data_IF_796981020415
#
_entry.id   IF_796981020415
#
_cell.length_a   1.000
_cell.length_b   1.000
_cell.length_c   1.000
_cell.angle_alpha   90.00
_cell.angle_beta   90.00
_cell.angle_gamma   90.00
#
_symmetry.space_group_name_H-M   'P 1'
#
loop_
_entity.id
_entity.type
_entity.pdbx_description
1 polymer ?
#
# COMPACT_ATOMS: atom_id res chain seq x y z
N UNK A 1 -6.25 21.44 22.87
CA UNK A 1 -6.93 19.77 22.69
C UNK A 1 -5.59 19.18 23.25
N UNK A 2 -6.23 18.24 24.10
CA UNK A 2 -4.83 16.98 23.75
C UNK A 2 -5.10 15.69 22.38
N UNK A 3 -3.98 15.48 21.78
CA UNK A 3 -3.77 15.23 20.47
C UNK A 3 -4.57 14.06 20.72
N UNK A 4 -5.63 13.70 19.53
CA UNK A 4 -6.15 12.81 18.99
C UNK A 4 -6.59 12.28 17.81
N UNK A 5 -6.10 11.21 16.93
CA UNK A 5 -5.55 11.06 16.04
C UNK A 5 -7.07 9.74 15.51
N UNK A 6 -7.41 9.11 16.12
CA UNK A 6 -8.59 8.04 15.97
C UNK A 6 -9.79 9.06 15.84
N UNK A 7 -9.94 8.47 14.26
CA UNK A 7 -11.42 8.89 13.41
C UNK A 7 -13.03 8.06 13.95
N UNK A 8 -13.84 8.34 13.70
CA UNK A 8 -15.00 7.88 13.97
C UNK A 8 -15.88 6.88 13.38
N UNK A 9 -14.57 6.58 11.83
CA UNK A 9 -14.96 5.73 11.27
C UNK A 9 -14.24 5.61 9.72
N UNK A 10 -14.22 4.53 9.16
CA UNK A 10 -14.11 4.35 7.60
C UNK A 10 -14.28 5.38 6.42
N UNK A 11 -15.74 5.74 6.45
CA UNK A 11 -16.26 6.91 5.79
C UNK A 11 -15.20 8.57 5.91
N UNK A 12 -15.12 8.85 7.55
CA UNK A 12 -14.72 10.02 7.96
C UNK A 12 -13.22 9.57 7.40
N UNK A 13 -12.50 8.65 7.67
CA UNK A 13 -11.04 8.34 7.29
C UNK A 13 -11.00 8.40 5.88
N UNK A 14 -11.80 8.57 4.85
CA UNK A 14 -11.48 8.56 3.70
C UNK A 14 -12.00 9.71 2.79
N UNK A 15 -12.76 10.41 3.69
CA UNK A 15 -13.85 11.71 2.70
C UNK A 15 -12.99 12.62 1.56
N UNK A 16 -12.07 12.75 2.24
CA UNK A 16 -10.95 13.75 1.80
C UNK A 16 -10.15 13.51 0.19
N UNK A 17 -10.39 12.13 0.04
CA UNK A 17 -9.37 11.47 -1.41
C UNK A 17 -10.59 12.10 -2.49
N UNK A 18 -9.80 12.93 -3.16
CA UNK A 18 -10.08 13.51 -4.52
C UNK A 18 -9.70 12.49 -5.68
N UNK A 19 -9.83 12.79 -6.55
CA UNK A 19 -9.53 12.54 -8.09
C UNK A 19 -8.46 12.68 -8.58
N UNK A 20 -7.23 11.77 -9.19
CA UNK A 20 -6.04 11.78 -9.29
C UNK A 20 -5.21 11.42 -8.15
N UNK A 21 -5.79 11.32 -6.93
CA UNK A 21 -4.75 10.90 -5.88
C UNK A 21 -3.85 9.31 -6.23
N UNK A 22 -2.66 10.43 -5.36
CA UNK A 22 -1.32 8.84 -5.40
C UNK A 22 -2.21 7.88 -4.00
N UNK A 23 -2.12 6.58 -4.05
CA UNK A 23 -2.41 6.14 -2.43
C UNK A 23 -1.47 4.58 -2.90
N UNK A 24 -0.70 4.88 -1.73
CA UNK A 24 0.07 4.49 -0.87
C UNK A 24 -0.30 2.83 0.06
N UNK A 25 -0.36 1.92 -1.20
CA UNK A 25 -1.28 0.63 -0.55
C UNK A 25 -0.37 -0.55 0.46
N UNK A 26 -0.27 -0.30 2.17
CA UNK A 26 0.21 -1.27 2.22
C UNK A 26 0.05 -2.65 2.51
N UNK A 27 0.42 -3.33 3.09
CA UNK A 27 0.04 -5.07 2.89
C UNK A 27 0.74 -5.58 1.75
N UNK A 28 0.77 -7.06 1.87
CA UNK A 28 1.43 -8.04 0.63
C UNK A 28 0.00 -8.80 -0.01
N UNK A 29 -0.56 -8.18 -0.02
CA UNK A 29 -2.04 -9.33 -0.40
C UNK A 29 -2.30 -10.10 0.78
N UNK A 30 -1.96 -10.37 2.20
CA UNK A 30 -1.95 -11.34 2.81
C UNK A 30 -3.35 -11.03 3.59
N UNK A 31 -3.69 -12.37 4.50
CA UNK A 31 -5.38 -12.04 4.79
C UNK A 31 -4.91 -10.92 6.52
N UNK A 32 -3.83 -10.63 6.42
CA UNK A 32 -3.17 -10.17 7.74
C UNK A 32 -3.22 -8.82 7.92
N UNK A 33 -2.55 -7.80 7.00
CA UNK A 33 -1.77 -6.78 7.05
C UNK A 33 -2.07 -6.18 5.60
N UNK A 34 -3.34 -6.31 5.04
CA UNK A 34 -4.00 -5.60 3.88
C UNK A 34 -4.99 -4.57 4.73
N UNK A 35 -5.12 -3.60 4.63
CA UNK A 35 -5.52 -2.69 4.63
C UNK A 35 -7.46 -2.49 4.39
N UNK A 36 -8.23 -3.81 4.30
CA UNK A 36 -9.21 -3.57 3.64
C UNK A 36 -10.44 -3.37 3.66
N UNK A 37 -10.72 -2.48 5.14
CA UNK A 37 -11.96 -1.54 5.21
C UNK A 37 -11.56 -0.27 4.53
N UNK A 38 -10.39 0.16 4.73
CA UNK A 38 -9.84 1.47 3.56
C UNK A 38 -10.07 1.73 2.33
N UNK A 39 -10.17 -0.08 1.66
CA UNK A 39 -10.76 0.27 0.26
C UNK A 39 -12.01 0.13 0.18
N UNK A 40 -12.66 -0.41 1.06
CA UNK A 40 -14.40 -0.72 1.09
C UNK A 40 -14.93 0.60 1.07
N UNK A 41 -14.09 1.55 1.88
CA UNK A 41 -14.90 2.85 2.10
C UNK A 41 -14.80 4.03 1.15
N UNK A 42 -12.95 3.53 0.13
CA UNK A 42 -12.89 4.46 -0.92
C UNK A 42 -13.65 4.02 -2.03
N UNK A 43 -13.93 2.75 -2.27
CA UNK A 43 -15.09 1.94 -3.27
C UNK A 43 -16.73 2.79 -3.34
N UNK A 44 -16.43 3.25 -2.02
CA UNK A 44 -18.06 3.62 -1.86
C UNK A 44 -18.12 5.25 -2.52
N UNK A 45 -17.14 5.99 -2.54
CA UNK A 45 -16.33 7.20 -3.58
C UNK A 45 -16.67 7.42 -4.63
N UNK A 46 -17.53 8.67 -5.68
CA UNK A 46 -17.04 8.35 -6.95
C UNK A 46 -16.01 8.54 -7.73
N UNK A 47 -14.75 8.93 -6.85
CA UNK A 47 -13.49 8.94 -6.93
C UNK A 47 -13.00 8.21 -8.37
N UNK A 48 -12.00 8.48 -8.91
CA UNK A 48 -11.27 8.03 -10.78
C UNK A 48 -10.16 8.80 -10.56
N UNK A 49 -9.50 8.11 -11.34
CA UNK A 49 -7.95 8.61 -12.07
C UNK A 49 -6.99 8.85 -11.08
N UNK A 50 -7.36 7.64 -10.22
CA UNK A 50 -6.33 6.87 -9.35
C UNK A 50 -5.15 6.39 -9.59
N UNK A 51 -4.13 6.67 -8.76
CA UNK A 51 -2.67 5.83 -8.74
C UNK A 51 -2.60 5.19 -7.70
N UNK A 52 -2.79 3.36 -7.61
CA UNK A 52 -2.35 2.87 -6.31
C UNK A 52 -0.48 2.12 -6.81
N UNK A 53 -0.16 2.49 -5.66
CA UNK A 53 0.88 2.34 -5.64
C UNK A 53 1.56 0.98 -4.57
N UNK A 54 1.82 -0.17 -4.81
CA UNK A 54 2.01 -1.64 -3.64
C UNK A 54 2.87 -2.39 -4.12
N UNK A 55 2.67 -3.21 -3.50
CA UNK A 55 3.38 -4.89 -3.83
C UNK A 55 2.29 -5.44 -4.78
N UNK A 56 1.29 -4.94 -4.28
CA UNK A 56 0.22 -5.93 -5.11
C UNK A 56 -1.16 -5.44 -4.88
N UNK A 57 -1.36 -4.31 -5.02
CA UNK A 57 -2.17 -3.00 -4.07
C UNK A 57 -3.56 -3.69 -5.02
N UNK A 58 -4.13 -4.62 -5.92
CA UNK A 58 -5.13 -4.62 -6.60
C UNK A 58 -5.06 -6.10 -7.18
N UNK A 59 -4.93 -7.31 -6.39
CA UNK A 59 -5.07 -8.77 -6.85
C UNK A 59 -6.71 -9.03 -6.60
N UNK A 60 -7.62 -8.67 -5.81
CA UNK A 60 -8.87 -8.78 -5.62
C UNK A 60 -9.20 -10.47 -4.72
N UNK A 61 -9.68 -10.79 -3.88
CA UNK A 61 -10.18 -11.71 -3.53
C UNK A 61 -10.13 -13.13 -3.67
N UNK A 62 -10.90 -12.95 -5.40
CA UNK A 62 -11.35 -14.20 -5.87
C UNK A 62 -10.08 -14.91 -6.31
N UNK A 63 -8.73 -14.03 -6.96
CA UNK A 63 -7.73 -14.41 -6.95
C UNK A 63 -6.68 -15.08 -5.85
N UNK A 64 -7.00 -14.05 -4.73
CA UNK A 64 -5.83 -14.84 -3.64
C UNK A 64 -6.61 -16.27 -2.99
N UNK A 65 -7.97 -16.31 -2.61
CA UNK A 65 -8.69 -17.00 -2.46
C UNK A 65 -8.41 -18.65 -3.33
N UNK A 66 -7.83 -19.04 -4.24
CA UNK A 66 -7.50 -19.69 -5.04
C UNK A 66 -5.98 -19.37 -5.12
N UNK A 67 -5.31 -18.72 -4.42
CA UNK A 67 -3.67 -19.32 -4.45
C UNK A 67 -3.84 -19.96 -3.20
N UNK A 68 -4.19 -19.40 -2.14
CA UNK A 68 -4.28 -19.75 -0.76
C UNK A 68 -5.37 -20.94 -0.19
N UNK A 69 -4.96 -22.12 -0.94
CA UNK A 69 -6.09 -23.42 -1.14
C UNK A 69 -6.74 -23.70 0.97
N UNK A 70 -6.01 -23.26 1.67
CA UNK A 70 -5.60 -23.57 3.26
C UNK A 70 -6.32 -22.23 4.27
N UNK A 71 -6.02 -20.66 3.53
CA UNK A 71 -6.59 -19.82 4.52
C UNK A 71 -7.98 -19.38 4.27
N UNK A 72 -8.23 -19.24 5.22
CA UNK A 72 -9.73 -18.60 5.52
C UNK A 72 -9.53 -17.00 5.09
N UNK A 73 -10.21 -16.73 3.87
CA UNK A 73 -10.44 -15.38 3.56
C UNK A 73 -11.63 -14.62 4.50
N UNK A 74 -11.60 -13.44 5.34
CA UNK A 74 -12.35 -12.95 6.23
C UNK A 74 -13.34 -11.70 5.53
N UNK A 75 -14.42 -11.59 5.72
CA UNK A 75 -15.00 -10.74 4.81
C UNK A 75 -14.68 -9.59 4.64
N UNK A 76 -13.41 -8.80 5.46
CA UNK A 76 -12.68 -7.65 5.49
C UNK A 76 -11.78 -7.88 4.52
N UNK A 77 -11.45 -8.81 3.82
CA UNK A 77 -10.74 -8.56 2.49
C UNK A 77 -10.95 -7.75 1.57
N UNK A 78 -10.37 -7.51 1.08
CA UNK A 78 -10.75 -6.05 0.04
C UNK A 78 -9.30 -5.50 -0.66
N UNK A 79 -8.92 -5.31 -1.28
CA UNK A 79 -7.89 -4.25 -2.10
C UNK A 79 -8.32 -3.45 -2.93
N UNK A 80 -7.45 -2.91 -3.78
CA UNK A 80 -7.67 -1.98 -4.83
C UNK A 80 -8.53 -2.65 -5.76
N UNK A 81 -9.06 -3.85 -6.13
CA UNK A 81 -9.59 -4.51 -7.20
C UNK A 81 -10.93 -4.11 -7.86
N UNK A 82 -11.92 -3.63 -7.09
CA UNK A 82 -13.11 -2.99 -7.13
C UNK A 82 -12.94 -1.63 -7.89
N UNK A 83 -11.58 -1.22 -7.47
CA UNK A 83 -11.74 0.40 -8.41
C UNK A 83 -10.69 -0.05 -9.70
N UNK A 84 -10.10 -0.68 -9.48
CA UNK A 84 -9.63 -1.21 -11.43
C UNK A 84 -10.67 -1.90 -11.72
N UNK A 85 -11.42 -2.68 -11.95
CA UNK A 85 -12.78 -2.82 -12.32
C UNK A 85 -13.33 -2.58 -12.96
N UNK A 86 -13.95 -1.00 -12.24
CA UNK A 86 -14.54 0.25 -12.41
C UNK A 86 -14.18 1.23 -13.15
N UNK A 87 -12.89 0.89 -13.60
CA UNK A 87 -12.22 1.85 -14.05
C UNK A 87 -11.85 3.10 -13.99
N UNK A 88 -11.75 2.94 -12.17
CA UNK A 88 -11.40 4.42 -11.60
C UNK A 88 -10.14 4.23 -11.31
N UNK A 89 -8.80 3.60 -11.56
CA UNK A 89 -7.32 3.31 -11.51
C UNK A 89 -6.63 4.12 -13.17
N UNK A 90 -6.01 5.37 -12.85
CA UNK A 90 -5.35 5.69 -14.56
C UNK A 90 -3.67 5.00 -14.28
N UNK A 91 -3.11 4.58 -13.23
CA UNK A 91 -2.35 4.14 -13.23
C UNK A 91 -1.69 3.04 -11.79
N UNK A 92 -0.84 2.28 -12.14
CA UNK A 92 -0.09 0.76 -11.26
C UNK A 92 1.13 1.30 -11.34
N UNK A 93 2.03 1.46 -9.82
CA UNK A 93 3.08 1.17 -10.12
C UNK A 93 3.05 0.01 -8.76
N UNK A 94 3.70 -1.05 -9.17
CA UNK A 94 3.99 -1.88 -8.75
C UNK A 94 5.17 -3.31 -8.83
N UNK A 95 5.05 -4.09 -7.57
CA UNK A 95 5.89 -5.27 -7.91
C UNK A 95 5.39 -6.52 -8.70
N UNK A 96 4.37 -7.08 -8.45
CA UNK A 96 3.76 -7.58 -8.66
C UNK A 96 1.91 -7.72 -9.07
N UNK A 97 2.19 -7.58 -10.32
CA UNK A 97 0.88 -6.80 -10.88
C UNK A 97 -0.21 -7.90 -11.14
N UNK A 98 0.51 -9.12 -11.10
CA UNK A 98 -0.17 -10.61 -11.35
C UNK A 98 0.57 -11.44 -10.41
N UNK A 99 -0.17 -12.47 -9.91
CA UNK A 99 0.36 -14.35 -9.16
C UNK A 99 0.58 -14.73 -10.28
N UNK A 100 1.94 -14.72 -10.89
CA UNK A 100 2.24 -15.86 -11.85
C UNK A 100 1.97 -17.17 -11.35
N UNK A 101 1.65 -17.34 -10.19
CA UNK A 101 1.85 -19.13 -9.27
C UNK A 101 0.30 -19.54 -9.60
N UNK A 102 -0.75 -18.63 -9.33
CA UNK A 102 -2.02 -19.15 -9.96
C UNK A 102 -2.15 -19.81 -11.27
N UNK A 103 -2.86 -20.64 -11.31
CA UNK A 103 -3.47 -21.56 -12.49
C UNK A 103 -4.70 -20.53 -12.67
N UNK A 104 -5.25 -19.42 -12.20
CA UNK A 104 -6.56 -18.63 -11.91
C UNK A 104 -6.34 -18.43 -13.26
N UNK A 105 -7.94 -18.32 -14.24
CA UNK A 105 -7.57 -17.79 -15.34
C UNK A 105 -7.56 -16.19 -15.20
N UNK A 106 -7.73 -15.35 -16.37
CA UNK A 106 -7.74 -14.11 -15.90
C UNK A 106 -8.11 -12.85 -15.01
N UNK A 107 -6.88 -12.56 -14.21
CA UNK A 107 -6.88 -11.10 -13.35
C UNK A 107 -7.96 -10.22 -13.38
N UNK A 108 -8.03 -9.32 -13.00
CA UNK A 108 -9.49 -8.13 -12.73
C UNK A 108 -8.19 -7.29 -13.88
N UNK A 109 -7.17 -7.13 -12.95
CA UNK A 109 -6.22 -6.30 -14.18
C UNK A 109 -6.28 -6.62 -15.49
N UNK A 110 -5.89 -8.12 -16.07
CA UNK A 110 -5.45 -8.36 -17.01
C UNK A 110 -7.16 -8.67 -18.18
N UNK A 111 -8.54 -8.51 -17.44
CA UNK A 111 -9.95 -8.75 -17.66
C UNK A 111 -10.12 -7.17 -17.84
N UNK A 112 -9.93 -6.22 -17.24
CA UNK A 112 -9.79 -4.94 -17.53
C UNK A 112 -9.37 -4.29 -18.48
N UNK A 113 -7.86 -4.78 -18.86
CA UNK A 113 -6.69 -4.18 -19.96
C UNK A 113 -7.61 -4.59 -21.21
N UNK A 114 -8.11 -5.95 -21.27
CA UNK A 114 -8.94 -6.70 -22.65
C UNK A 114 -10.04 -5.94 -22.90
N UNK A 115 -10.54 -5.40 -21.88
CA UNK A 115 -11.91 -4.63 -22.02
C UNK A 115 -11.64 -3.28 -22.36
N UNK A 116 -10.23 -2.92 -22.43
CA UNK A 116 -10.13 -1.58 -23.02
C UNK A 116 -9.39 -0.42 -22.51
N UNK A 117 -9.89 -0.57 -20.89
CA UNK A 117 -9.75 0.29 -20.05
C UNK A 117 -7.62 0.50 -20.40
N UNK A 118 -7.78 2.32 -20.38
CA UNK A 118 -6.66 2.42 -20.42
C UNK A 118 -5.44 2.87 -19.04
N UNK A 119 -4.83 1.47 -18.23
CA UNK A 119 -3.96 1.36 -17.46
C UNK A 119 -2.45 1.46 -17.17
N UNK A 120 -2.03 2.79 -17.38
CA UNK A 120 -0.44 2.89 -17.29
C UNK A 120 0.14 1.77 -15.99
N UNK A 121 0.95 1.09 -16.72
CA UNK A 121 2.07 -0.22 -15.37
C UNK A 121 3.03 0.14 -15.28
N UNK A 122 3.33 0.92 -14.34
CA UNK A 122 4.89 0.87 -14.07
C UNK A 122 5.21 -0.31 -13.23
N UNK A 123 6.30 -1.29 -13.88
CA UNK A 123 7.20 -2.51 -12.96
C UNK A 123 7.86 -1.81 -12.10
N UNK A 124 8.01 -2.26 -10.83
CA UNK A 124 9.40 -1.81 -10.16
C UNK A 124 9.64 -2.92 -9.06
N UNK A 125 11.25 -3.12 -9.36
CA UNK A 125 11.44 -4.14 -8.45
C UNK A 125 11.29 -3.76 -7.05
N UNK A 126 10.53 -5.01 -6.09
CA UNK A 126 10.00 -5.02 -4.76
C UNK A 126 11.00 -4.09 -4.09
N UNK A 127 12.83 -4.64 -3.73
CA UNK A 127 13.02 -3.82 -3.10
C UNK A 127 13.57 -2.26 -3.30
N UNK A 128 13.25 -2.12 -4.84
CA UNK A 128 13.53 -0.63 -5.13
C UNK A 128 11.96 -0.32 -5.07
N UNK A 129 11.02 -0.69 -5.08
CA UNK A 129 9.70 -0.24 -4.49
C UNK A 129 10.10 0.63 -2.93
N UNK A 130 9.75 -0.50 -2.15
CA UNK A 130 10.37 0.05 -0.67
C UNK A 130 11.67 1.34 -0.49
N UNK A 131 12.21 0.70 -1.42
CA UNK A 131 13.36 1.87 -1.32
C UNK A 131 12.91 3.34 -1.82
N UNK A 132 12.23 3.66 -2.20
CA UNK A 132 11.46 5.06 -3.17
C UNK A 132 10.90 5.04 -1.96
N UNK A 133 10.12 4.49 -1.71
CA UNK A 133 9.00 5.04 -0.38
C UNK A 133 9.68 5.57 0.42
N UNK A 134 10.87 4.30 0.92
CA UNK A 134 11.56 5.03 2.34
C UNK A 134 12.00 6.41 1.82
N UNK A 135 12.84 6.63 0.98
CA UNK A 135 13.60 7.99 0.16
C UNK A 135 12.07 8.83 0.57
N UNK A 136 10.95 8.89 -0.24
CA UNK A 136 9.94 9.77 0.08
C UNK A 136 9.99 10.23 1.39
N UNK A 137 10.15 9.16 2.56
CA UNK A 137 9.73 9.43 3.70
C UNK A 137 11.09 9.95 4.28
N UNK A 138 11.87 9.92 4.03
CA UNK A 138 13.27 10.24 4.90
C UNK A 138 13.89 11.71 4.33
N UNK A 139 13.16 12.34 3.14
CA UNK A 139 13.36 13.30 2.30
C UNK A 139 14.41 13.19 1.23
N UNK A 140 14.56 11.81 0.96
CA UNK A 140 15.60 11.76 -0.19
C UNK A 140 15.10 11.95 -1.06
N UNK A 141 15.50 12.87 -2.42
CA UNK A 141 15.18 13.14 -3.80
C UNK A 141 14.96 11.98 -4.77
N UNK A 142 16.68 11.49 -4.51
CA UNK A 142 16.72 10.25 -5.38
C UNK A 142 17.71 8.89 -5.16
N UNK A 143 18.48 7.98 -5.55
CA UNK A 143 18.93 7.09 -4.88
C UNK A 143 19.68 6.06 -5.95
N UNK A 144 21.14 5.53 -5.81
CA UNK A 144 21.21 4.26 -7.26
C UNK A 144 20.55 3.30 -6.21
N UNK A 145 20.76 2.23 -7.15
CA UNK A 145 20.55 0.91 -7.14
C UNK A 145 21.11 -0.06 -7.89
N UNK A 146 21.55 -1.32 -7.30
CA UNK A 146 22.15 -1.64 -8.90
C UNK A 146 20.74 -2.90 -9.21
N UNK A 147 19.24 -2.46 -8.38
CA UNK A 147 18.54 -3.79 -8.98
C UNK A 147 17.89 -3.15 -10.36
N UNK A 148 18.35 -4.19 -11.14
CA UNK A 148 17.36 -4.21 -12.76
C UNK A 148 18.24 -3.77 -13.74
N UNK A 149 19.48 -3.48 -13.11
CA UNK A 149 20.74 -3.22 -14.54
C UNK A 149 20.85 -4.66 -15.28
N UNK A 150 20.91 -3.92 -16.75
CA UNK A 150 21.31 -5.10 -17.47
C UNK A 150 19.54 -6.00 -18.27
N UNK A 151 18.62 -5.60 -17.30
CA UNK A 151 16.85 -5.55 -17.66
C UNK A 151 16.47 -4.97 -18.50
N UNK A 152 15.14 -5.07 -18.74
CA UNK A 152 14.35 -4.14 -19.37
C UNK A 152 13.61 -3.18 -18.35
N UNK A 153 13.78 -2.90 -17.28
CA UNK A 153 13.46 -2.24 -16.42
C UNK A 153 14.67 -1.11 -16.22
N UNK A 154 15.89 -1.14 -16.93
CA UNK A 154 16.69 -0.37 -16.69
C UNK A 154 16.17 0.90 -18.06
N UNK A 155 15.61 0.69 -19.20
CA UNK A 155 15.29 1.56 -19.87
C UNK A 155 14.78 2.72 -19.88
N UNK A 156 15.56 3.69 -20.36
CA UNK A 156 15.30 5.01 -20.15
C UNK A 156 15.58 5.65 -18.77
N UNK A 157 16.09 4.93 -17.67
CA UNK A 157 17.08 5.31 -16.57
C UNK A 157 18.54 5.83 -16.80
N UNK A 158 18.46 6.57 -15.80
CA UNK A 158 20.01 7.15 -15.76
C UNK A 158 20.73 5.64 -14.64
N UNK A 159 22.24 5.51 -15.60
CA UNK A 159 23.29 4.37 -14.72
C UNK A 159 24.10 5.47 -14.39
N UNK A 160 24.74 5.11 -13.43
CA UNK A 160 26.64 5.19 -12.55
C UNK A 160 27.00 3.65 -12.68
N UNK A 161 28.10 3.70 -12.62
CA UNK A 161 29.24 2.84 -12.35
C UNK A 161 29.58 3.22 -10.50
N UNK A 162 29.08 2.43 -9.42
CA UNK A 162 29.52 2.48 -8.29
C UNK A 162 30.54 1.05 -8.08
N UNK A 163 31.90 0.71 -7.34
CA UNK A 163 32.26 -0.09 -7.24
C UNK A 163 32.79 -1.58 -8.28
N UNK A 164 32.39 -1.08 -9.70
CA UNK A 164 32.31 -1.67 -10.83
C UNK A 164 31.14 -2.22 -10.93
N UNK A 165 30.09 -2.23 -10.14
CA UNK A 165 28.66 -2.81 -10.36
C UNK A 165 27.85 -1.51 -11.27
N UNK A 166 27.35 -1.68 -12.26
CA UNK A 166 25.97 -0.41 -12.63
C UNK A 166 25.04 -0.64 -11.94
N UNK A 167 24.60 0.80 -11.34
CA UNK A 167 23.57 0.94 -10.70
C UNK A 167 22.65 2.05 -11.02
N UNK A 168 20.94 1.87 -11.35
CA UNK A 168 20.05 2.97 -11.85
C UNK A 168 19.70 4.15 -10.99
N UNK A 169 19.83 5.18 -11.09
CA UNK A 169 19.19 5.92 -10.62
C UNK A 169 17.51 6.51 -10.37
N UNK A 170 17.05 5.75 -8.97
CA UNK A 170 15.10 5.83 -8.97
C UNK A 170 15.36 7.03 -8.17
N UNK A 171 13.91 7.75 -8.15
CA UNK A 171 13.43 8.73 -7.41
C UNK A 171 12.38 8.33 -6.27
N UNK A 172 12.85 8.44 -5.38
CA UNK A 172 11.77 9.07 -4.19
C UNK A 172 10.10 8.85 -4.50
N UNK A 173 9.26 8.37 -4.15
CA UNK A 173 8.04 8.17 -5.04
C UNK A 173 7.14 8.42 -3.29
N UNK A 174 6.50 10.09 -3.48
CA UNK A 174 5.74 9.94 -2.67
C UNK A 174 4.07 9.73 -2.95
N UNK A 175 3.24 9.85 -1.58
CA UNK A 175 2.00 9.72 -2.03
C UNK A 175 0.96 11.01 -1.65
N UNK A 176 0.07 11.12 -2.30
CA UNK A 176 -1.34 11.89 -1.42
C UNK A 176 -1.63 10.94 0.00
N UNK A 177 -2.09 10.38 -0.33
CA UNK A 177 -2.66 9.22 0.88
C UNK A 177 -1.68 7.85 1.04
N UNK A 178 -1.49 7.35 2.16
CA UNK A 178 -1.22 5.93 2.72
C UNK A 178 -2.30 5.76 3.49
N UNK A 179 -2.45 4.38 3.24
CA UNK A 179 -3.48 3.57 3.36
C UNK A 179 -2.43 1.93 4.02
N UNK A 180 -2.59 1.86 5.78
CA UNK A 180 -1.79 0.82 6.16
C UNK A 180 -2.51 0.11 7.21
N UNK A 181 -2.21 -1.24 7.53
CA UNK A 181 -2.93 -1.77 8.33
C UNK A 181 -2.10 -2.23 9.52
N UNK A 182 -2.13 -1.94 11.16
CA UNK A 182 -1.44 -2.46 12.45
C UNK A 182 -2.40 -3.31 12.97
N UNK A 183 -2.02 -3.89 13.92
CA UNK A 183 -2.50 -4.18 14.85
C UNK A 183 -2.89 -3.53 16.18
N UNK A 184 -2.04 -2.70 16.49
CA UNK A 184 -2.40 -2.09 17.76
C UNK A 184 -2.02 -0.49 17.40
N UNK A 185 -3.02 0.27 18.29
CA UNK A 185 -2.10 1.79 18.06
C UNK A 185 -2.57 2.07 19.22
N UNK A 186 -2.23 3.87 19.29
CA UNK A 186 -3.15 4.68 20.52
C UNK A 186 -3.42 5.19 20.01
N UNK A 187 -3.86 6.64 20.80
CA UNK A 187 -4.70 7.85 20.03
C UNK A 187 -4.27 8.92 19.61
N UNK A 188 -2.32 8.84 19.91
CA UNK A 188 -1.19 9.56 18.66
C UNK A 188 -0.89 9.26 17.64
N UNK A 189 -1.17 7.53 17.69
CA UNK A 189 -0.94 7.13 16.44
C UNK A 189 0.39 6.37 16.27
N UNK A 190 0.66 5.67 17.61
CA UNK A 190 2.12 4.79 17.54
C UNK A 190 1.36 3.60 16.94
N UNK A 191 2.38 2.35 16.61
CA UNK A 191 1.68 1.19 15.60
C UNK A 191 2.15 0.37 16.17
N UNK A 192 2.00 -0.85 16.44
CA UNK A 192 2.51 -2.10 16.61
C UNK A 192 2.00 -2.76 15.48
N UNK A 193 2.55 -3.72 15.14
CA UNK A 193 1.95 -5.24 14.06
C UNK A 193 2.21 -6.66 14.71
N UNK A 194 1.39 -7.66 13.81
CA UNK A 194 1.48 -8.80 14.01
C UNK A 194 2.02 -9.68 13.09
N UNK A 195 3.59 -10.39 13.18
CA UNK A 195 3.76 -11.24 12.34
C UNK A 195 4.08 -10.76 11.08
N UNK A 196 3.57 -11.34 9.91
CA UNK A 196 3.86 -10.78 8.52
C UNK A 196 3.29 -10.00 8.55
N UNK A 197 1.82 -9.14 8.87
CA UNK A 197 0.97 -8.31 8.42
C UNK A 197 1.89 -7.17 8.58
N UNK A 198 2.87 -7.01 9.33
CA UNK A 198 3.74 -5.56 8.93
C UNK A 198 3.48 -5.28 7.72
N UNK A 199 4.58 -6.34 6.72
CA UNK A 199 4.58 -6.21 5.68
C UNK A 199 4.85 -4.56 5.25
N UNK A 200 4.60 -3.90 3.65
CA UNK A 200 4.49 -2.79 3.41
C UNK A 200 3.73 -1.63 4.55
N UNK A 201 3.35 -2.02 5.61
CA UNK A 201 2.32 -1.17 6.08
C UNK A 201 3.24 -0.19 6.72
N UNK A 202 4.28 -0.62 7.44
CA UNK A 202 5.65 0.14 7.89
C UNK A 202 6.58 0.93 6.76
N UNK A 203 6.11 0.51 5.36
CA UNK A 203 7.07 1.19 4.77
C UNK A 203 6.56 2.35 3.96
N UNK A 204 5.50 2.27 3.86
CA UNK A 204 4.13 3.08 3.33
C UNK A 204 3.67 4.54 4.15
N UNK A 205 4.07 4.21 6.06
CA UNK A 205 3.92 4.98 6.52
C UNK A 205 4.90 6.62 6.43
N UNK A 206 4.51 7.73 6.28
CA UNK A 206 5.40 9.08 6.49
C UNK A 206 5.89 9.11 5.02
N UNK A 207 5.60 8.21 4.13
CA UNK A 207 5.75 8.67 2.62
C UNK A 207 4.88 9.48 1.68
N UNK A 208 3.66 9.58 2.60
CA UNK A 208 2.47 10.65 2.03
C UNK A 208 2.10 11.75 3.19
N UNK A 209 1.38 12.16 2.09
CA UNK A 209 0.77 13.85 2.72
C UNK A 209 -0.05 13.50 3.99
N UNK A 210 -1.10 12.31 3.60
CA UNK A 210 -2.13 11.38 4.72
C UNK A 210 -1.72 9.85 5.11
N UNK A 211 -1.32 9.84 6.26
CA UNK A 211 -1.42 8.35 6.38
C UNK A 211 -2.60 8.04 7.25
N UNK A 212 -3.16 7.03 6.70
CA UNK A 212 -4.71 6.59 7.68
C UNK A 212 -4.32 4.98 7.85
N UNK A 213 -4.07 4.83 9.17
CA UNK A 213 -4.46 3.65 9.97
C UNK A 213 -5.62 3.03 9.95
N UNK A 214 -5.82 1.65 9.69
CA UNK A 214 -6.65 0.80 10.27
C UNK A 214 -6.41 -0.28 11.14
N UNK A 215 -6.66 -0.04 12.19
CA UNK A 215 -5.92 -1.49 13.34
C UNK A 215 -6.91 -2.05 14.24
N UNK A 216 -6.48 -3.31 14.75
CA UNK A 216 -7.28 -4.36 15.17
C UNK A 216 -8.13 -3.73 16.76
N UNK A 217 -7.18 -2.92 16.94
CA UNK A 217 -7.46 -2.29 18.34
C UNK A 217 -7.03 -0.99 18.81
N UNK A 218 -7.78 0.36 19.61
CA UNK A 218 -6.72 0.94 20.22
C UNK A 218 -6.60 0.85 21.55
N UNK A 219 -5.47 0.99 22.15
CA UNK A 219 -4.72 1.13 23.24
C UNK A 219 -4.93 2.28 24.17
N UNK A 220 -4.89 2.24 25.57
CA UNK A 220 -4.36 3.55 26.41
C UNK A 220 -2.82 3.66 26.08
N UNK A 221 -2.77 5.24 26.31
CA UNK A 221 -1.27 5.31 26.02
C UNK A 221 -0.40 4.63 27.17
N UNK A 222 0.69 4.23 26.81
CA UNK A 222 1.69 3.50 28.04
C UNK A 222 1.25 1.80 27.77
N UNK A 223 0.10 1.87 27.18
CA UNK A 223 0.30 0.46 27.03
C UNK A 223 0.62 -0.49 25.89
N UNK A 224 1.66 0.07 24.80
CA UNK A 224 2.41 0.36 24.13
C UNK A 224 3.99 0.05 24.71
N UNK A 225 4.46 -1.18 24.20
CA UNK A 225 6.17 -0.79 24.88
C UNK A 225 6.37 -0.22 24.02
N UNK A 226 7.44 1.46 23.95
CA UNK A 226 7.84 1.79 23.26
C UNK A 226 9.25 0.93 22.00
N UNK A 227 9.71 -0.02 22.70
CA UNK A 227 10.60 -0.45 21.79
C UNK A 227 10.08 -1.37 21.02
N UNK A 228 8.49 -1.75 21.12
CA UNK A 228 7.67 -2.71 20.69
C UNK A 228 7.37 -1.93 18.82
N UNK A 229 6.99 -0.43 19.46
CA UNK A 229 6.37 0.72 18.34
C UNK A 229 7.10 0.10 17.71
N UNK A 230 6.44 0.24 16.09
CA UNK A 230 7.09 0.23 14.89
C UNK A 230 7.12 1.24 14.18
N UNK A 231 5.48 1.71 13.78
CA UNK A 231 5.42 3.36 13.15
C UNK A 231 5.46 4.23 14.28
N UNK A 232 6.07 5.23 14.77
CA UNK A 232 6.15 6.01 15.59
C UNK A 232 5.05 6.66 14.63
N UNK A 233 3.69 7.67 15.79
CA UNK A 233 2.70 8.07 15.67
C UNK A 233 2.68 10.17 14.92
N UNK A 234 4.05 10.16 15.05
CA UNK A 234 4.96 11.27 13.82
C UNK A 234 4.49 11.00 12.31
N UNK A 235 4.26 9.63 12.04
CA UNK A 235 3.96 9.03 10.54
C UNK A 235 2.53 8.72 10.20
N UNK A 236 1.54 9.00 11.21
CA UNK A 236 0.09 8.14 11.03
C UNK A 236 -0.76 9.71 11.55
N UNK A 237 -1.64 10.31 10.44
CA UNK A 237 -2.40 11.42 10.50
C UNK A 237 -3.68 10.72 11.27
N UNK A 238 -4.19 9.69 10.66
CA UNK A 238 -5.72 9.01 11.43
C UNK A 238 -5.66 7.72 11.28
N UNK A 239 -6.00 7.14 12.99
CA UNK A 239 -6.70 5.45 13.32
C UNK A 239 -8.00 5.58 13.10
N UNK A 240 -8.60 4.28 12.17
CA UNK A 240 -9.60 3.86 12.38
C UNK A 240 -9.98 2.33 13.47
N UNK A 241 -10.41 2.25 14.11
CA UNK A 241 -10.78 0.53 14.55
C UNK A 241 -11.32 -0.01 13.96
N UNK A 242 -11.36 -1.32 13.37
CA UNK A 242 -11.91 -2.86 12.63
C UNK A 242 -12.91 -2.37 13.45
N UNK A 243 -13.47 -3.07 12.60
CA UNK A 243 -15.17 -4.19 13.62
C UNK A 243 -14.34 -5.15 14.33
N UNK A 244 -14.79 -6.16 15.03
CA UNK A 244 -14.31 -7.20 15.38
C UNK A 244 -15.39 -8.09 14.60
N UNK A 245 -14.66 -9.25 13.69
CA UNK A 245 -15.14 -10.30 12.95
C UNK A 245 -14.86 -11.16 13.45
#
# INVERSE_FOLDING_TARGET
MAINKVVAGFDEAVADICDGAVILCGGFSDVGGNPGYLFKALAKLPVKNLTLVGNSPAIGKETMQATARTMKFPDSYADGEPLVRNGRVRKLIVSTPHLAIVTVGETSLIRALKDGQQIEIELVAQGTLAARIRAARDGIPAFYSPTGAGTAIAAGKEARVFDGEECLLEYALKGDFSFIRGHKADRYGNIVYKGTGRSFNATMAGASRITIAEVDEVVELGQLDPEAIVTPGIYVDRVVVRPHE
#
